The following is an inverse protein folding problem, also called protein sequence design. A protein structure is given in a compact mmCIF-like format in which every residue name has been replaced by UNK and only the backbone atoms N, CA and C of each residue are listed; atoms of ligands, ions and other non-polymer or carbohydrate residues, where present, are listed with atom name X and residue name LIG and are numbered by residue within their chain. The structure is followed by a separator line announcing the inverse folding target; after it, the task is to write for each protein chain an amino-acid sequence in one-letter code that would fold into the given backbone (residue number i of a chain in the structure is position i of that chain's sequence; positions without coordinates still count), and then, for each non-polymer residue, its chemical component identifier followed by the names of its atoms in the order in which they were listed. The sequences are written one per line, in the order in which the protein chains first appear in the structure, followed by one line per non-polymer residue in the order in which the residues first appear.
data_IF_913058131459
#
_entry.id   IF_913058131459
#
_cell.length_a   1.000
_cell.length_b   1.000
_cell.length_c   1.000
_cell.angle_alpha   90.00
_cell.angle_beta   90.00
_cell.angle_gamma   90.00
#
_symmetry.space_group_name_H-M   'P 1'
#
loop_
_entity.id
_entity.type
_entity.pdbx_description
1 polymer ?
#
# COMPACT_ATOMS: atom_id res chain seq x y z
N UNK A 1 20.96 5.09 -5.62
CA UNK A 1 20.49 4.41 -4.56
C UNK A 1 21.18 3.41 -3.93
N UNK A 2 22.06 3.11 -2.36
CA UNK A 2 22.32 1.61 -2.37
C UNK A 2 20.89 0.60 -1.55
N UNK A 3 20.78 -0.09 -1.87
CA UNK A 3 18.92 -1.26 -1.11
C UNK A 3 20.09 -2.25 -0.94
N UNK A 4 19.14 -3.72 0.09
CA UNK A 4 19.46 -4.75 0.08
C UNK A 4 17.97 -5.59 0.03
N UNK A 5 18.20 -5.82 -1.51
CA UNK A 5 17.14 -6.82 -1.52
C UNK A 5 17.34 -8.41 -1.62
N UNK A 6 16.81 -9.54 -0.70
CA UNK A 6 16.86 -10.96 -1.00
C UNK A 6 18.05 -11.17 -0.05
N UNK A 7 18.91 -10.03 0.73
CA UNK A 7 20.10 -10.19 1.50
C UNK A 7 21.08 -10.13 0.52
N UNK A 8 21.15 -9.54 -0.81
CA UNK A 8 21.86 -8.95 -1.95
C UNK A 8 21.79 -7.45 -1.80
N UNK A 9 22.86 -6.91 -1.76
CA UNK A 9 23.00 -5.52 -2.42
C UNK A 9 23.44 -4.82 -3.88
N UNK A 10 22.61 -3.63 -4.14
CA UNK A 10 22.28 -3.40 -5.56
C UNK A 10 22.27 -1.88 -5.32
N UNK A 11 22.68 -1.37 -6.26
CA UNK A 11 22.58 0.04 -6.75
C UNK A 11 21.66 -0.08 -7.83
N UNK A 12 20.70 0.60 -7.17
CA UNK A 12 19.26 1.30 -8.15
C UNK A 12 19.21 2.81 -8.12
N UNK A 13 18.76 2.87 -8.88
CA UNK A 13 18.25 4.48 -10.01
C UNK A 13 17.08 4.63 -10.63
N UNK A 14 16.15 5.63 -10.48
CA UNK A 14 15.04 6.19 -10.64
C UNK A 14 14.99 5.83 -12.23
N UNK A 15 16.12 6.17 -13.02
CA UNK A 15 16.00 5.81 -14.49
C UNK A 15 16.55 4.41 -14.96
N UNK A 16 17.18 3.91 -14.22
CA UNK A 16 17.80 2.52 -14.42
C UNK A 16 16.28 1.78 -14.04
N UNK A 17 15.39 1.91 -13.11
CA UNK A 17 14.21 0.98 -13.27
C UNK A 17 13.32 1.72 -14.50
N UNK A 18 13.13 3.04 -14.74
CA UNK A 18 12.51 2.90 -15.93
C UNK A 18 12.82 2.71 -17.01
N UNK A 19 14.12 2.14 -17.52
CA UNK A 19 14.90 1.72 -18.72
C UNK A 19 14.87 0.09 -18.60
N UNK A 20 14.54 -0.40 -17.25
CA UNK A 20 14.73 -2.06 -16.90
C UNK A 20 13.79 -2.35 -17.01
N UNK A 21 12.39 -1.19 -16.87
CA UNK A 21 10.98 -1.47 -17.05
C UNK A 21 10.26 -1.53 -18.75
N UNK A 22 11.19 -0.94 -19.31
CA UNK A 22 11.02 -0.20 -20.66
C UNK A 22 10.12 -1.59 -21.61
N UNK A 23 9.44 -1.76 -22.20
CA UNK A 23 8.69 -2.48 -22.95
C UNK A 23 8.67 -3.85 -22.61
N UNK A 24 8.33 -3.78 -21.05
CA UNK A 24 7.57 -4.98 -20.23
C UNK A 24 6.29 -4.81 -19.74
N UNK A 25 5.38 -6.01 -20.23
CA UNK A 25 4.00 -5.80 -19.80
C UNK A 25 3.31 -5.97 -18.78
N UNK A 26 2.58 -5.11 -18.04
CA UNK A 26 2.25 -5.75 -16.92
C UNK A 26 1.77 -6.59 -16.52
N UNK A 27 1.65 -7.19 -15.65
CA UNK A 27 1.05 -9.05 -15.19
C UNK A 27 -0.14 -8.10 -14.17
N UNK A 28 -1.23 -8.63 -14.23
CA UNK A 28 -2.42 -8.63 -13.38
C UNK A 28 -1.91 -8.04 -12.01
N UNK A 29 -2.34 -7.14 -11.24
CA UNK A 29 -1.85 -6.51 -10.40
C UNK A 29 -3.17 -7.29 -9.18
N UNK A 30 -2.41 -8.19 -8.06
CA UNK A 30 -3.30 -8.87 -7.51
C UNK A 30 -3.10 -8.86 -6.01
N UNK A 31 -1.92 -7.21 -5.64
CA UNK A 31 -1.74 -7.21 -4.22
C UNK A 31 -0.79 -5.75 -4.21
N UNK A 32 0.56 -5.94 -4.00
CA UNK A 32 1.04 -4.65 -4.00
C UNK A 32 1.46 -4.31 -5.46
N UNK A 33 1.55 -2.60 -5.52
CA UNK A 33 1.65 -2.34 -6.68
C UNK A 33 2.34 -0.98 -6.53
N UNK A 34 3.28 -0.83 -7.79
CA UNK A 34 4.49 0.15 -7.96
C UNK A 34 3.58 0.94 -9.60
N UNK A 35 3.77 2.39 -9.78
CA UNK A 35 3.40 2.90 -10.87
C UNK A 35 4.68 3.35 -11.44
N UNK A 36 4.94 2.69 -12.99
CA UNK A 36 6.34 3.24 -13.15
C UNK A 36 5.65 4.03 -14.74
N UNK A 37 5.97 5.12 -14.74
CA UNK A 37 5.80 5.76 -16.13
C UNK A 37 4.11 6.02 -16.28
N UNK A 38 3.57 5.44 -16.81
CA UNK A 38 1.69 5.79 -16.35
C UNK A 38 0.83 4.17 -16.56
N UNK A 39 1.80 3.27 -16.35
CA UNK A 39 1.22 1.81 -16.19
C UNK A 39 1.48 1.72 -14.56
N UNK A 40 0.30 0.52 -13.88
CA UNK A 40 1.06 -0.05 -12.49
C UNK A 40 1.29 -1.65 -12.80
N UNK A 41 2.29 -1.33 -11.98
CA UNK A 41 2.93 -3.15 -12.21
C UNK A 41 2.49 -3.82 -10.56
N UNK A 42 2.71 -5.12 -10.62
CA UNK A 42 3.02 -6.12 -9.29
C UNK A 42 4.61 -5.49 -8.80
N UNK A 43 4.84 -5.13 -7.63
CA UNK A 43 5.87 -5.02 -7.12
C UNK A 43 6.80 -6.16 -7.14
N UNK A 44 6.23 -7.63 -7.33
CA UNK A 44 6.78 -9.06 -7.25
C UNK A 44 7.41 -8.81 -8.81
N UNK A 45 7.00 -8.73 -9.51
CA UNK A 45 7.30 -8.26 -11.12
C UNK A 45 8.05 -7.47 -11.17
N UNK A 46 8.50 -6.16 -11.27
CA UNK A 46 9.42 -5.36 -10.65
C UNK A 46 10.42 -5.59 -10.04
N UNK A 47 10.85 -6.08 -9.14
CA UNK A 47 11.58 -6.75 -8.40
C UNK A 47 12.33 -7.43 -9.08
N UNK A 48 11.68 -8.46 -9.67
CA UNK A 48 11.89 -9.99 -10.70
C UNK A 48 13.11 -8.89 -11.51
N UNK A 49 12.29 -7.86 -12.37
CA UNK A 49 13.39 -7.64 -13.49
C UNK A 49 14.52 -6.54 -13.22
N UNK A 50 14.10 -6.20 -11.82
CA UNK A 50 15.28 -5.13 -11.57
C UNK A 50 16.71 -6.12 -10.66
N UNK A 51 16.23 -7.07 -10.14
CA UNK A 51 17.11 -7.73 -9.97
C UNK A 51 17.55 -8.59 -9.96
N UNK A 52 17.01 -9.47 -11.20
CA UNK A 52 17.42 -10.72 -12.09
C UNK A 52 16.92 -11.76 -11.02
N UNK A 53 16.34 -11.95 -9.87
CA UNK A 53 15.81 -12.91 -8.89
C UNK A 53 14.95 -13.41 -8.93
N UNK A 54 14.66 -14.68 -8.59
CA UNK A 54 13.15 -15.29 -8.29
C UNK A 54 12.68 -14.55 -6.99
N UNK A 55 10.86 -14.60 -7.73
CA UNK A 55 10.05 -13.78 -6.55
C UNK A 55 10.32 -14.75 -4.88
N UNK A 56 10.64 -15.70 -5.21
CA UNK A 56 10.47 -16.03 -3.71
C UNK A 56 12.05 -15.96 -3.00
N UNK A 57 13.10 -15.77 -4.02
CA UNK A 57 13.99 -14.85 -2.90
C UNK A 57 13.92 -13.63 -2.16
N UNK A 58 13.18 -12.50 -2.84
CA UNK A 58 12.74 -11.64 -2.08
C UNK A 58 11.07 -11.42 -1.34
N UNK A 59 10.47 -10.61 -0.74
CA UNK A 59 9.46 -10.32 0.03
C UNK A 59 8.99 -8.73 -1.19
N UNK A 60 8.11 -8.97 -1.33
CA UNK A 60 7.04 -7.96 -2.27
C UNK A 60 7.66 -6.11 -1.20
N UNK A 61 7.15 -6.19 0.17
CA UNK A 61 7.78 -4.98 1.10
C UNK A 61 9.54 -4.83 1.02
N UNK A 62 10.27 -5.33 0.63
CA UNK A 62 11.76 -4.97 0.16
C UNK A 62 11.77 -3.73 -1.04
N UNK A 63 11.23 -4.76 -2.30
CA UNK A 63 10.91 -3.78 -2.88
C UNK A 63 10.02 -2.68 -3.08
N UNK A 64 8.68 -2.44 -2.23
CA UNK A 64 7.98 -1.31 -2.06
C UNK A 64 9.15 -0.35 -1.24
N UNK A 65 9.74 -0.64 -0.09
CA UNK A 65 10.86 0.38 0.62
C UNK A 65 12.00 0.58 -0.63
N UNK A 66 12.31 -0.30 -1.38
CA UNK A 66 13.32 0.15 -2.64
C UNK A 66 12.79 1.29 -3.33
N UNK A 67 11.91 1.10 -4.14
CA UNK A 67 10.69 1.62 -5.07
C UNK A 67 10.43 3.15 -4.25
N UNK A 68 9.57 3.35 -3.15
CA UNK A 68 9.77 4.09 -2.38
C UNK A 68 10.51 5.33 -2.23
N UNK A 69 11.73 4.37 -1.95
CA UNK A 69 13.16 5.53 -1.70
C UNK A 69 13.62 6.14 -2.76
N UNK A 70 13.40 5.63 -3.96
CA UNK A 70 13.88 5.94 -5.21
C UNK A 70 13.01 7.04 -5.81
N UNK A 71 11.66 7.19 -5.13
CA UNK A 71 10.50 8.29 -5.64
C UNK A 71 9.62 8.07 -6.26
N UNK A 72 9.14 6.37 -6.52
CA UNK A 72 7.91 5.99 -6.95
C UNK A 72 6.57 5.68 -5.84
N UNK A 73 5.92 5.88 -6.82
CA UNK A 73 4.37 5.61 -6.35
C UNK A 73 3.71 4.47 -5.94
N UNK A 74 4.32 3.60 -5.06
CA UNK A 74 3.56 2.65 -4.38
C UNK A 74 2.22 2.03 -3.83
N UNK A 75 1.36 1.04 -4.22
CA UNK A 75 0.26 1.03 -3.57
C UNK A 75 0.18 -0.53 -2.71
N UNK A 76 -0.66 -0.25 -1.84
CA UNK A 76 -1.30 -1.23 -1.10
C UNK A 76 -2.15 -2.05 -1.56
N UNK A 77 -2.21 -3.73 -1.37
CA UNK A 77 -3.59 -4.31 -2.08
C UNK A 77 -4.62 -3.76 -0.77
N UNK A 78 -4.89 -2.94 -0.03
CA UNK A 78 -6.01 -2.52 0.34
C UNK A 78 -7.18 -1.39 -0.58
N UNK A 79 -6.84 -1.88 -1.42
CA UNK A 79 -8.01 -0.85 -2.08
C UNK A 79 -9.09 -1.86 -2.52
N UNK A 80 -10.08 -1.86 -1.33
CA UNK A 80 -10.75 -2.23 -1.24
C UNK A 80 -11.52 -0.50 -0.92
N UNK A 81 -11.78 0.46 -1.80
CA UNK A 81 -12.34 1.38 -1.07
C UNK A 81 -12.00 2.14 0.29
N UNK A 82 -11.82 3.53 0.07
CA UNK A 82 -12.07 4.66 0.90
C UNK A 82 -13.23 4.34 1.61
N UNK A 83 -13.75 3.78 2.83
CA UNK A 83 -14.71 4.07 3.58
C UNK A 83 -14.26 5.01 4.18
N UNK A 84 -14.46 6.08 3.81
CA UNK A 84 -14.64 7.60 4.54
C UNK A 84 -16.14 7.28 5.16
N UNK A 85 -15.99 7.09 6.47
CA UNK A 85 -16.69 7.60 7.22
C UNK A 85 -16.53 7.57 8.39
N UNK A 86 -15.97 8.71 9.27
CA UNK A 86 -15.97 8.82 10.68
C UNK A 86 -17.47 9.37 11.15
N UNK A 87 -17.91 7.80 11.38
CA UNK A 87 -19.13 8.55 12.33
C UNK A 87 -18.73 8.23 13.74
N UNK A 88 -18.29 9.48 14.10
CA UNK A 88 -18.77 9.52 15.61
C UNK A 88 -19.82 8.76 16.26
N UNK A 89 -20.30 7.80 17.33
CA UNK A 89 -21.24 8.09 18.22
C UNK A 89 -21.25 9.41 18.51
N UNK A 90 -22.34 10.16 18.34
CA UNK A 90 -23.00 11.68 18.99
C UNK A 90 -23.97 10.91 19.85
N UNK A 91 -23.50 10.33 20.88
CA UNK A 91 -24.20 9.93 22.06
C UNK A 91 -25.08 10.87 22.80
N UNK A 92 -26.19 11.87 22.31
CA UNK A 92 -26.82 12.39 21.91
C UNK A 92 -28.22 11.96 23.06
N UNK A 93 -27.46 11.93 24.56
CA UNK A 93 -28.76 11.93 25.50
C UNK A 93 -28.65 13.36 26.14
N UNK A 94 -29.62 13.79 25.76
CA UNK A 94 -30.59 14.76 26.36
C UNK A 94 -31.45 14.82 27.64
N UNK A 95 -32.22 15.29 28.36
CA UNK A 95 -32.30 15.09 29.93
C UNK A 95 -33.53 14.37 29.68
N UNK A 96 -34.13 13.23 30.64
CA UNK A 96 -35.45 13.54 31.30
C UNK A 96 -35.63 13.47 32.79
N UNK A 97 -35.82 14.95 32.81
CA UNK A 97 -36.25 15.13 33.77
C UNK A 97 -37.54 15.15 34.51
N UNK A 98 -38.08 14.60 35.82
CA UNK A 98 -39.12 14.56 36.94
C UNK A 98 -40.52 14.78 36.18
N UNK A 99 -40.96 13.51 36.88
CA UNK A 99 -42.49 14.18 37.38
C UNK A 99 -43.01 12.67 38.43
N UNK A 100 -43.46 13.19 39.81
CA UNK A 100 -44.41 12.83 40.68
C UNK A 100 -44.73 11.57 40.59
N UNK A 101 -44.26 11.58 42.01
CA UNK A 101 -45.26 10.13 43.10
C UNK A 101 -46.58 10.31 42.75
N UNK A 102 -47.51 9.56 43.03
CA UNK A 102 -47.86 9.35 44.72
C UNK A 102 -47.83 7.90 45.23
N UNK A 103 -47.88 7.91 46.36
CA UNK A 103 -48.65 7.23 47.76
C UNK A 103 -49.66 6.29 47.22
N UNK A 104 -50.23 5.29 48.36
CA UNK A 104 -51.77 4.86 48.07
C UNK A 104 -51.26 2.77 47.84
N UNK A 105 -51.42 2.16 48.92
CA UNK A 105 -52.09 1.58 49.73
C UNK A 105 -51.34 1.23 51.00
#
# INVERSE_FOLDING_TARGET
MRCVIARYPFELTKSGVLASMKGVRPELVTGESVTIGRRRYPVEQVGQVITRQDRRDFTSGEVVRAMTRLGFTCHDRLETAPMGVPTSPRTTSAPLGDAASPEVW
#
